data_IF_308670543688
#
_entry.id   IF_308670543688
#
_cell.length_a   1.000
_cell.length_b   1.000
_cell.length_c   1.000
_cell.angle_alpha   90.00
_cell.angle_beta   90.00
_cell.angle_gamma   90.00
#
_symmetry.space_group_name_H-M   'P 1'
#
loop_
_entity.id
_entity.type
_entity.pdbx_description
1 polymer ?
#
# COMPACT_ATOMS: atom_id res chain seq x y z
N UNK A 1 -9.11 11.34 -12.30
CA UNK A 1 -8.56 10.33 -12.71
C UNK A 1 -8.58 8.67 -11.54
N UNK A 2 -8.67 7.83 -12.35
CA UNK A 2 -9.00 6.21 -11.42
C UNK A 2 -7.86 6.27 -11.19
N UNK A 3 -7.48 6.67 -9.22
CA UNK A 3 -6.36 6.19 -9.03
C UNK A 3 -6.52 5.80 -7.62
N UNK A 4 -5.93 4.65 -7.33
CA UNK A 4 -6.01 3.87 -6.20
C UNK A 4 -4.33 3.61 -5.31
N UNK A 5 -4.29 4.03 -4.61
CA UNK A 5 -3.19 3.86 -3.42
C UNK A 5 -3.35 2.65 -2.55
N UNK A 6 -2.22 1.86 -2.36
CA UNK A 6 -1.97 0.79 -1.53
C UNK A 6 -0.70 0.91 -0.84
N UNK A 7 -0.94 0.57 0.36
CA UNK A 7 0.30 -0.16 0.98
C UNK A 7 0.23 -1.24 0.98
N UNK A 8 2.12 -1.75 0.92
CA UNK A 8 2.19 -3.00 0.18
C UNK A 8 2.15 -4.06 1.51
N UNK A 9 2.63 -4.43 2.44
CA UNK A 9 2.63 -5.35 3.22
C UNK A 9 1.65 -5.63 4.59
N UNK A 10 1.15 -6.21 4.36
CA UNK A 10 -0.64 -6.65 5.03
C UNK A 10 -1.63 -6.31 4.18
N UNK A 11 -1.49 -5.82 2.74
CA UNK A 11 -2.86 -5.30 1.89
C UNK A 11 -2.39 -6.09 0.45
N UNK A 12 -1.13 -5.92 -0.19
CA UNK A 12 -0.59 -6.63 -0.99
C UNK A 12 0.13 -7.82 -0.49
N UNK A 13 1.27 -8.22 0.26
CA UNK A 13 1.36 -9.95 0.37
C UNK A 13 1.21 -9.35 2.42
N UNK A 14 1.13 -10.75 2.69
CA UNK A 14 1.49 -11.32 3.92
C UNK A 14 2.07 -10.25 4.81
N UNK A 15 1.86 -9.39 6.39
CA UNK A 15 2.46 -8.52 6.74
C UNK A 15 3.55 -9.87 7.64
N UNK A 16 4.78 -9.25 8.29
CA UNK A 16 5.12 -9.80 9.09
C UNK A 16 5.94 -8.99 10.50
N UNK A 17 5.89 -9.10 11.75
CA UNK A 17 6.56 -8.32 13.10
C UNK A 17 7.82 -8.38 12.83
N UNK A 18 8.24 -9.08 12.33
CA UNK A 18 10.24 -9.62 12.13
C UNK A 18 10.54 -9.05 11.24
N UNK A 19 9.97 -8.29 9.99
CA UNK A 19 10.37 -7.69 8.67
C UNK A 19 10.29 -8.33 7.81
N UNK A 20 10.27 -8.19 6.25
CA UNK A 20 10.27 -8.62 4.95
C UNK A 20 11.83 -8.69 5.10
N UNK A 21 12.73 -9.41 4.91
CA UNK A 21 14.28 -9.42 4.75
C UNK A 21 14.83 -10.07 3.35
N UNK A 22 13.83 -10.73 2.87
CA UNK A 22 14.38 -11.91 1.28
C UNK A 22 13.26 -11.77 0.38
N UNK A 23 13.19 -12.70 -0.65
CA UNK A 23 12.54 -12.62 -1.82
C UNK A 23 11.48 -13.45 -1.25
N UNK A 24 12.12 -14.75 -0.58
CA UNK A 24 11.52 -15.76 -0.20
C UNK A 24 10.57 -15.64 1.19
N UNK A 25 10.99 -14.73 1.74
CA UNK A 25 10.22 -13.65 3.23
C UNK A 25 8.41 -13.50 2.42
N UNK A 26 8.91 -12.92 1.24
CA UNK A 26 7.40 -12.18 0.31
C UNK A 26 6.79 -13.04 0.19
N UNK A 27 5.35 -13.05 0.29
CA UNK A 27 4.05 -14.22 0.48
C UNK A 27 3.38 -13.09 -0.06
N UNK A 28 2.83 -13.38 -1.96
CA UNK A 28 1.77 -12.52 -2.04
C UNK A 28 0.48 -12.85 -1.26
N UNK A 29 -0.35 -12.26 -1.47
CA UNK A 29 -1.97 -12.36 -1.08
C UNK A 29 -2.94 -12.52 -2.41
N UNK A 30 -2.85 -13.78 -3.02
CA UNK A 30 -3.34 -14.09 -4.47
C UNK A 30 -4.84 -13.26 -4.66
N UNK A 31 -5.69 -13.29 -4.00
CA UNK A 31 -6.42 -12.71 -4.42
C UNK A 31 -6.31 -10.72 -4.36
N UNK A 32 -5.21 -10.60 -3.39
CA UNK A 32 -4.66 -9.22 -3.79
C UNK A 32 -3.99 -9.14 -5.44
N UNK A 33 -3.22 -9.97 -5.80
CA UNK A 33 -2.80 -9.89 -6.87
C UNK A 33 -3.76 -9.84 -8.32
N UNK A 34 -4.80 -10.36 -8.03
CA UNK A 34 -5.94 -10.94 -8.72
C UNK A 34 -6.64 -9.39 -8.84
N UNK A 35 -7.16 -9.06 -7.45
CA UNK A 35 -7.88 -7.51 -7.32
C UNK A 35 -7.29 -6.32 -7.94
N UNK A 36 -5.82 -6.22 -7.66
CA UNK A 36 -5.34 -5.27 -8.74
C UNK A 36 -5.09 -5.23 -10.65
N UNK A 37 -4.62 -6.63 -10.63
CA UNK A 37 -4.86 -7.15 -12.40
C UNK A 37 -6.41 -6.60 -12.45
N UNK A 38 -7.35 -6.75 -12.09
CA UNK A 38 -8.63 -6.43 -12.34
C UNK A 38 -8.96 -5.01 -12.10
N UNK A 39 -8.47 -4.31 -11.51
CA UNK A 39 -8.21 -3.11 -11.49
C UNK A 39 -8.06 -2.56 -12.34
N UNK A 40 -6.59 -2.71 -12.88
CA UNK A 40 -5.82 -1.90 -13.73
C UNK A 40 -6.46 -2.43 -15.05
N UNK A 41 -6.84 -3.46 -15.50
CA UNK A 41 -7.75 -3.67 -16.58
C UNK A 41 -8.73 -3.13 -16.72
N UNK A 42 -9.62 -2.57 -15.74
CA UNK A 42 -10.56 -2.07 -15.97
C UNK A 42 -10.22 -0.13 -15.64
N UNK A 43 -8.86 0.16 -15.86
CA UNK A 43 -8.78 1.67 -16.32
C UNK A 43 -8.17 1.97 -15.08
N UNK A 44 -7.99 1.49 -13.68
CA UNK A 44 -8.08 2.00 -12.65
C UNK A 44 -5.78 2.30 -12.58
N UNK A 45 -5.31 3.39 -12.35
CA UNK A 45 -4.12 3.02 -11.89
C UNK A 45 -3.94 3.12 -10.55
N UNK A 46 -3.22 1.95 -10.27
CA UNK A 46 -2.73 1.53 -9.11
C UNK A 46 -1.36 1.73 -8.37
N UNK A 47 -1.39 2.83 -7.41
CA UNK A 47 0.01 2.90 -6.90
C UNK A 47 0.53 2.44 -5.51
N UNK A 48 1.32 2.26 -4.79
CA UNK A 48 1.86 1.44 -4.01
C UNK A 48 2.52 2.93 -2.97
N UNK A 49 2.67 2.63 -1.95
CA UNK A 49 3.47 3.46 -1.09
C UNK A 49 3.44 3.01 0.32
N UNK A 50 4.88 2.28 0.25
CA UNK A 50 5.23 1.25 1.88
C UNK A 50 6.32 1.92 2.53
N UNK A 51 6.35 1.85 3.55
CA UNK A 51 7.54 1.99 4.77
C UNK A 51 8.14 0.46 4.80
N UNK A 52 9.41 1.47 4.87
CA UNK A 52 10.50 0.05 4.50
C UNK A 52 11.54 -0.15 5.57
N UNK A 53 11.15 0.39 6.45
CA UNK A 53 12.29 0.92 7.85
C UNK A 53 13.83 -0.44 7.82
N UNK A 54 13.23 -1.51 7.30
CA UNK A 54 14.77 -2.82 7.51
C UNK A 54 15.66 -2.15 6.76
N UNK A 55 15.70 -0.96 5.76
CA UNK A 55 16.48 -0.57 5.05
C UNK A 55 17.50 0.00 6.15
N UNK A 56 16.72 1.00 6.79
CA UNK A 56 17.60 1.96 8.05
C UNK A 56 18.20 1.16 8.96
N UNK A 57 17.56 -0.02 9.52
CA UNK A 57 18.03 -1.21 10.27
C UNK A 57 19.54 -2.12 9.55
N UNK A 58 19.69 -2.16 8.72
CA UNK A 58 20.19 -3.06 7.96
C UNK A 58 20.18 -4.25 7.65
N UNK A 59 18.87 -4.79 7.51
CA UNK A 59 18.19 -5.91 7.78
C UNK A 59 18.47 -6.37 6.20
N UNK A 60 18.01 -5.60 5.10
CA UNK A 60 18.07 -5.81 3.61
C UNK A 60 18.42 -4.80 3.01
N UNK A 61 19.15 -4.54 1.91
CA UNK A 61 18.98 -3.62 0.89
C UNK A 61 18.28 -3.13 -0.10
N UNK A 62 18.38 -2.30 -0.99
CA UNK A 62 17.64 -1.19 -1.71
C UNK A 62 17.07 -2.86 -3.24
N UNK A 63 18.19 -3.35 -3.49
CA UNK A 63 18.39 -4.57 -4.51
C UNK A 63 17.75 -5.47 -4.00
N UNK A 64 17.33 -6.14 -2.66
CA UNK A 64 16.77 -6.84 -2.25
C UNK A 64 15.25 -6.42 -2.12
N UNK A 65 14.85 -4.92 -1.96
CA UNK A 65 13.57 -4.55 -2.38
C UNK A 65 12.96 -4.51 -3.54
N UNK A 66 13.54 -4.02 -4.40
CA UNK A 66 13.81 -3.59 -5.75
C UNK A 66 13.17 -5.16 -6.32
N UNK A 67 13.93 -6.54 -6.41
CA UNK A 67 13.54 -7.81 -6.41
C UNK A 67 11.96 -8.15 -6.03
N UNK A 68 11.45 -7.73 -4.92
CA UNK A 68 10.45 -8.04 -4.51
C UNK A 68 9.01 -7.19 -5.15
N UNK A 69 9.50 -6.06 -5.64
CA UNK A 69 8.29 -5.08 -6.33
C UNK A 69 8.78 -5.63 -7.91
N UNK A 70 9.53 -6.04 -8.28
CA UNK A 70 9.89 -6.77 -9.43
C UNK A 70 8.87 -8.02 -9.94
N UNK A 71 8.65 -8.72 -8.90
CA UNK A 71 8.15 -10.03 -8.49
C UNK A 71 6.69 -9.65 -8.27
N UNK A 72 5.83 -8.81 -7.84
CA UNK A 72 4.64 -8.24 -7.80
C UNK A 72 4.63 -7.26 -9.27
N UNK A 73 5.09 -7.03 -9.57
CA UNK A 73 4.86 -6.69 -10.89
C UNK A 73 4.98 -7.64 -11.84
N UNK A 74 5.61 -9.12 -11.90
CA UNK A 74 5.38 -10.04 -12.85
C UNK A 74 4.57 -10.68 -12.56
N UNK A 75 3.80 -10.79 -11.25
CA UNK A 75 2.52 -11.32 -11.17
C UNK A 75 1.16 -10.87 -11.16
N UNK A 76 1.08 -9.60 -11.66
CA UNK A 76 0.20 -8.80 -11.55
C UNK A 76 -0.27 -8.58 -13.21
N UNK A 77 1.01 -9.07 -14.22
CA UNK A 77 1.15 -8.78 -15.55
C UNK A 77 0.54 -10.12 -15.93
N UNK A 78 1.14 -11.04 -15.17
CA UNK A 78 0.45 -12.56 -15.94
C UNK A 78 -0.91 -12.99 -15.32
N UNK A 79 -1.50 -11.74 -15.39
CA UNK A 79 -3.28 -11.89 -15.00
C UNK A 79 -3.20 -10.40 -16.04
N UNK A 80 -2.94 -9.93 -16.73
CA UNK A 80 -2.69 -9.23 -18.01
C UNK A 80 -3.22 -7.91 -17.11
N UNK A 81 -2.40 -7.20 -16.19
CA UNK A 81 -2.58 -5.94 -15.62
C UNK A 81 -1.11 -5.50 -15.47
N UNK A 82 -1.02 -3.93 -14.55
CA UNK A 82 -0.23 -3.14 -14.60
C UNK A 82 -0.16 -2.62 -13.11
N UNK A 83 0.72 -2.32 -12.35
CA UNK A 83 1.30 -1.88 -11.52
C UNK A 83 1.76 -0.68 -11.60
N UNK A 84 0.81 0.52 -11.11
CA UNK A 84 1.98 2.07 -11.22
C UNK A 84 3.09 1.98 -10.49
N UNK A 85 3.64 3.42 -10.07
CA UNK A 85 4.62 3.99 -9.28
C UNK A 85 4.72 2.68 -8.33
N UNK A 86 5.32 2.65 -8.06
CA UNK A 86 5.65 2.02 -6.05
C UNK A 86 7.01 3.09 -5.59
N UNK A 87 6.45 3.59 -4.38
CA UNK A 87 7.43 4.79 -3.70
C UNK A 87 7.29 3.93 -2.54
N UNK A 88 9.00 3.79 -1.79
CA UNK A 88 9.00 3.40 -0.52
C UNK A 88 9.71 4.37 0.26
N UNK A 89 9.52 4.45 1.50
CA UNK A 89 10.39 5.39 2.70
C UNK A 89 11.01 4.08 3.49
N UNK A 90 12.37 4.04 3.18
CA UNK A 90 13.69 3.35 3.58
C UNK A 90 13.98 3.71 4.99
N UNK A 91 13.17 5.32 5.91
CA UNK A 91 13.64 5.39 6.91
C UNK A 91 13.11 5.33 8.12
N UNK A 92 14.03 5.21 9.56
CA UNK A 92 13.58 4.46 10.43
C UNK A 92 12.33 5.56 11.19
N UNK A 93 11.95 5.40 12.59
CA UNK A 93 10.93 6.12 13.12
C UNK A 93 10.92 7.49 13.61
N UNK A 94 12.52 7.62 14.10
CA UNK A 94 13.27 8.59 14.33
C UNK A 94 14.68 9.23 13.42
N UNK A 95 14.07 9.47 12.09
CA UNK A 95 15.20 9.65 10.83
C UNK A 95 14.62 10.83 10.58
N UNK A 96 13.65 11.75 11.10
CA UNK A 96 13.22 13.17 10.88
C UNK A 96 12.87 13.68 9.60
N UNK A 97 11.96 11.96 8.33
CA UNK A 97 11.87 12.31 7.43
C UNK A 97 10.36 12.30 6.97
N UNK A 98 10.46 13.18 5.73
CA UNK A 98 8.52 13.61 5.63
C UNK A 98 7.68 12.47 4.83
N UNK A 99 8.42 11.52 4.49
CA UNK A 99 8.04 10.40 3.71
C UNK A 99 7.58 9.17 4.52
N UNK A 100 7.84 8.83 6.26
CA UNK A 100 7.39 7.67 6.83
C UNK A 100 5.88 8.05 7.47
N UNK A 101 4.95 6.97 6.76
CA UNK A 101 3.83 6.91 7.32
C UNK A 101 3.86 7.05 9.00
N UNK A 102 3.11 7.57 9.60
CA UNK A 102 1.76 8.66 9.31
C UNK A 102 2.06 9.88 8.56
N UNK A 103 3.52 10.26 8.13
CA UNK A 103 3.66 11.47 7.55
C UNK A 103 2.79 11.21 6.03
N UNK A 104 2.66 12.40 5.09
CA UNK A 104 1.85 12.10 3.92
C UNK A 104 2.91 12.37 2.88
N UNK A 105 3.95 12.39 3.03
CA UNK A 105 5.00 12.40 1.93
C UNK A 105 5.08 11.63 0.44
N UNK A 106 4.89 10.34 0.29
CA UNK A 106 4.88 9.15 -0.23
C UNK A 106 3.28 9.91 -1.01
N UNK A 107 2.11 10.16 -0.35
CA UNK A 107 1.59 10.03 -1.01
C UNK A 107 1.19 11.15 -2.21
N UNK A 108 2.08 11.96 -1.59
CA UNK A 108 2.68 13.54 -2.21
C UNK A 108 3.03 13.07 -3.26
N UNK A 109 4.22 12.86 -3.38
CA UNK A 109 5.01 12.12 -4.38
C UNK A 109 4.21 11.42 -5.63
N UNK A 110 3.22 10.50 -5.16
CA UNK A 110 2.72 9.85 -6.00
C UNK A 110 1.79 10.61 -6.65
N UNK A 111 1.10 12.09 -6.48
CA UNK A 111 0.15 13.06 -6.93
C UNK A 111 0.45 13.42 -7.74
N UNK A 112 2.33 13.89 -7.31
CA UNK A 112 2.99 14.67 -8.06
C UNK A 112 3.23 14.06 -9.66
N UNK A 113 3.62 12.46 -9.22
CA UNK A 113 4.27 11.78 -10.39
C UNK A 113 2.87 11.76 -11.38
N UNK A 114 1.64 11.86 -11.08
CA UNK A 114 0.64 11.86 -11.91
C UNK A 114 -0.65 13.02 -11.98
N UNK A 115 0.25 14.15 -11.83
CA UNK A 115 -0.52 15.02 -11.84
C UNK A 115 -2.12 15.65 -11.05
N UNK A 116 -2.46 14.60 -10.13
CA UNK A 116 -3.65 14.55 -9.77
C UNK A 116 -3.57 15.13 -8.38
N UNK A 117 -4.73 15.37 -7.47
CA UNK A 117 -5.11 15.84 -6.34
C UNK A 117 -5.99 14.71 -5.77
N UNK A 118 -5.31 14.93 -4.43
CA UNK A 118 -5.66 13.33 -3.24
C UNK A 118 -6.69 13.78 -3.03
N UNK A 119 -7.27 14.49 -2.67
CA UNK A 119 -8.77 15.13 -2.70
C UNK A 119 -9.90 13.67 -3.05
N UNK A 120 -10.52 12.65 -2.23
CA UNK A 120 -11.28 11.75 -2.22
C UNK A 120 -10.56 10.73 -2.87
N UNK A 121 -8.95 10.69 -3.28
CA UNK A 121 -8.62 9.35 -3.70
C UNK A 121 -8.11 8.35 -2.34
N UNK A 122 -8.55 7.47 -2.80
CA UNK A 122 -8.52 6.13 -1.57
C UNK A 122 -7.37 5.45 -1.59
N UNK A 123 -6.92 5.66 -0.23
CA UNK A 123 -5.51 5.21 0.16
C UNK A 123 -6.26 3.53 1.24
N UNK A 124 -5.54 2.47 0.79
CA UNK A 124 -6.09 1.25 1.47
C UNK A 124 -4.57 0.58 2.04
N UNK A 125 -4.79 0.60 3.42
CA UNK A 125 -3.79 0.29 4.62
C UNK A 125 -4.38 -1.09 5.36
N UNK A 126 -3.72 -1.45 6.04
CA UNK A 126 -3.42 -2.07 7.60
C UNK A 126 -3.62 -1.73 8.70
N UNK A 127 -2.79 -0.36 8.74
CA UNK A 127 -2.46 -0.01 10.02
C UNK A 127 -2.78 1.45 10.36
N UNK A 128 -3.10 2.15 11.59
CA UNK A 128 -3.41 3.44 12.19
C UNK A 128 -2.59 4.43 11.44
N UNK A 129 -1.44 4.18 10.88
CA UNK A 129 0.06 5.45 10.24
C UNK A 129 -0.63 5.20 8.65
N UNK A 130 -1.11 4.31 7.96
CA UNK A 130 -2.00 4.74 6.73
C UNK A 130 -2.83 5.19 7.10
N UNK A 131 -3.49 4.85 7.74
CA UNK A 131 -5.50 6.15 7.80
C UNK A 131 -4.71 7.38 8.43
N UNK A 132 -3.90 7.47 9.15
CA UNK A 132 -3.66 8.87 9.45
C UNK A 132 -2.99 9.60 7.91
N UNK A 133 -2.25 9.00 7.26
CA UNK A 133 -1.40 9.68 6.09
C UNK A 133 -2.51 10.03 5.56
N UNK A 134 -3.40 9.23 5.08
CA UNK A 134 -4.73 9.34 4.49
C UNK A 134 -5.37 10.68 4.57
N UNK A 135 -5.52 10.74 5.71
CA UNK A 135 -6.37 12.20 6.38
C UNK A 135 -5.77 13.11 6.36
N UNK A 136 -4.25 13.57 6.32
CA UNK A 136 -3.20 14.46 6.43
C UNK A 136 -3.13 14.96 4.71
N UNK A 137 -3.74 14.45 3.79
CA UNK A 137 -4.03 14.96 2.22
C UNK A 137 -5.37 14.84 1.75
N UNK A 138 -6.41 14.78 2.88
CA UNK A 138 -7.20 14.65 2.74
C UNK A 138 -8.07 13.48 1.43
N UNK A 139 -7.05 12.53 1.13
CA UNK A 139 -7.73 11.12 0.81
C UNK A 139 -8.32 10.37 2.03
N UNK A 140 -9.13 9.47 1.04
CA UNK A 140 -10.63 8.25 1.91
C UNK A 140 -9.43 7.47 2.53
N UNK A 141 -9.29 7.30 3.77
CA UNK A 141 -8.77 6.35 4.53
C UNK A 141 -9.70 5.24 3.89
N UNK A 142 -9.05 3.93 3.95
CA UNK A 142 -9.54 2.41 3.91
C UNK A 142 -8.54 1.07 4.70
N UNK A 143 -9.36 0.38 5.71
CA UNK A 143 -8.64 -0.35 6.21
C UNK A 143 -9.64 -2.18 5.87
N UNK A 144 -8.25 -2.18 5.65
CA UNK A 144 -8.87 -3.92 5.50
C UNK A 144 -8.47 -4.88 6.65
N UNK A 145 -8.77 -5.97 7.12
CA UNK A 145 -8.57 -6.54 7.57
C UNK A 145 -7.82 -7.31 7.91
N UNK A 146 -6.77 -7.62 6.28
CA UNK A 146 -5.57 -8.51 6.54
C UNK A 146 -4.36 -7.57 7.54
N UNK A 147 -3.17 -8.63 7.17
CA UNK A 147 -2.43 -7.85 8.11
C UNK A 147 -2.31 -7.49 9.13
N UNK A 148 -2.13 -6.77 9.51
CA UNK A 148 -2.56 -5.70 10.51
C UNK A 148 -3.78 -5.30 11.00
N UNK A 149 -4.78 -5.72 10.17
CA UNK A 149 -5.73 -5.01 10.30
C UNK A 149 -7.18 -5.20 11.26
N UNK A 150 -6.70 -6.58 11.40
CA UNK A 150 -7.87 -6.84 12.52
C UNK A 150 -6.87 -5.87 14.34
N UNK A 151 -6.08 -5.62 14.40
CA UNK A 151 -5.69 -4.61 15.48
C UNK A 151 -5.95 -3.49 15.47
N UNK A 152 -5.72 -2.95 14.26
CA UNK A 152 -5.80 -1.67 13.70
C UNK A 152 -7.41 -1.65 14.19
N UNK A 153 -8.73 -2.53 13.85
CA UNK A 153 -10.06 -2.37 14.09
C UNK A 153 -10.44 -2.61 15.38
N UNK A 154 -9.15 -3.01 16.31
CA UNK A 154 -10.09 -3.28 17.59
C UNK A 154 -9.49 -1.96 18.46
N UNK A 155 -8.96 -0.70 17.26
CA UNK A 155 -8.87 0.95 18.14
C UNK A 155 -9.36 2.00 17.91
N UNK A 156 -10.30 2.94 18.46
CA UNK A 156 -10.56 3.99 17.78
C UNK A 156 -10.38 3.94 16.40
N UNK A 157 -11.04 4.27 15.02
CA UNK A 157 -10.81 4.40 13.62
C UNK A 157 -10.96 6.29 13.49
N UNK A 158 -10.13 6.30 12.39
CA UNK A 158 -10.43 8.15 11.99
C UNK A 158 -11.91 8.34 11.34
N UNK A 159 -12.59 9.67 11.29
CA UNK A 159 -13.53 9.29 11.16
C UNK A 159 -13.96 9.38 9.26
N UNK A 160 -15.01 8.54 9.53
CA UNK A 160 -15.28 8.72 8.05
C UNK A 160 -14.15 6.90 7.22
N UNK A 161 -13.41 6.02 7.70
CA UNK A 161 -12.62 5.28 7.60
C UNK A 161 -13.36 4.40 7.27
N UNK A 162 -13.12 3.73 5.56
CA UNK A 162 -14.20 2.74 5.09
C UNK A 162 -13.39 1.12 5.83
N UNK A 163 -13.99 0.49 5.61
CA UNK A 163 -13.63 -1.43 6.54
C UNK A 163 -13.85 -1.90 5.52
N UNK A 164 -12.97 -3.09 4.83
CA UNK A 164 -13.28 -4.29 4.14
C UNK A 164 -12.39 -5.30 4.36
N UNK A 165 -12.61 -6.54 4.25
CA UNK A 165 -12.09 -7.35 4.50
C UNK A 165 -10.87 -7.75 4.02
N UNK A 166 -10.78 -7.43 3.00
CA UNK A 166 -9.23 -7.40 1.92
C UNK A 166 -9.21 -6.67 0.54
N UNK A 167 -8.10 -6.76 0.13
CA UNK A 167 -8.43 -5.77 -1.05
C UNK A 167 -9.19 -6.21 -2.34
N UNK A 168 -9.33 -7.89 -2.24
CA UNK A 168 -10.45 -7.97 -3.32
C UNK A 168 -11.39 -7.25 -3.39
N UNK A 169 -12.16 -7.13 -1.64
CA UNK A 169 -13.71 -6.52 -1.30
C UNK A 169 -13.27 -4.77 -1.92
N UNK A 170 -12.80 -4.16 -2.01
CA UNK A 170 -12.23 -3.07 -2.43
C UNK A 170 -12.47 -2.99 -3.69
N UNK A 171 -11.87 -3.81 -4.60
CA UNK A 171 -11.89 -3.82 -5.57
C UNK A 171 -13.23 -4.13 -6.32
N UNK A 172 -14.32 -5.30 -5.32
CA UNK A 172 -15.72 -5.55 -6.23
C UNK A 172 -16.45 -4.08 -5.28
N UNK A 173 -15.79 -3.21 -4.51
CA UNK A 173 -16.83 -1.78 -4.72
C UNK A 173 -16.34 -1.01 -5.56
N UNK A 174 -15.23 -0.75 -5.88
CA UNK A 174 -15.06 0.12 -7.21
C UNK A 174 -15.37 -0.38 -8.44
N UNK A 175 -15.46 -1.54 -8.74
CA UNK A 175 -15.48 -1.63 -10.22
C UNK A 175 -17.38 -2.39 -10.14
N UNK A 176 -17.99 -2.26 -9.07
CA UNK A 176 -19.82 -2.65 -9.48
C UNK A 176 -20.28 -1.00 -9.79
#
# INVERSE_FOLDING_TARGET
>A
MKLLILDRDGVINQDSDAYIKTLDEWIPIPSSITAIARLSKAGWTVAVATNQSGIARGYYDLATLESMHARLRQLVAEQGGEVGLIVHCPHGPDDGCDCRKPKPGMLEQIAAHYATELAGIWFVGDTSGDLQAALAVDCQPVLVKTGKGERTLAKPLPPGTLVFDDLAAVADQLLS
#
